data_IF_640560079843
#
_entry.id   IF_640560079843
#
_cell.length_a   1.000
_cell.length_b   1.000
_cell.length_c   1.000
_cell.angle_alpha   90.00
_cell.angle_beta   90.00
_cell.angle_gamma   90.00
#
_symmetry.space_group_name_H-M   'P 1'
#
loop_
_entity.id
_entity.type
_entity.pdbx_description
1 polymer ?
#
# COMPACT_ATOMS: atom_id res chain seq x y z
N UNK A 1 32.61 -37.84 -26.96
CA UNK A 1 32.19 -38.15 -25.82
C UNK A 1 32.76 -37.18 -24.70
N UNK A 2 31.79 -35.81 -25.24
CA UNK A 2 32.22 -34.23 -24.86
C UNK A 2 31.39 -33.73 -25.71
N UNK A 3 29.97 -33.27 -26.31
CA UNK A 3 29.40 -32.62 -26.46
C UNK A 3 28.17 -32.38 -26.05
N UNK A 4 27.52 -33.43 -25.15
CA UNK A 4 26.41 -33.92 -24.80
C UNK A 4 25.99 -32.35 -23.29
N UNK A 5 27.41 -32.46 -22.59
CA UNK A 5 27.58 -31.69 -21.35
C UNK A 5 27.59 -30.27 -21.38
N UNK A 6 27.68 -29.84 -22.37
CA UNK A 6 27.34 -28.04 -22.94
C UNK A 6 26.05 -27.59 -22.37
N UNK A 7 25.11 -28.70 -23.08
CA UNK A 7 23.76 -27.96 -22.86
C UNK A 7 22.80 -27.80 -21.90
N UNK A 8 23.30 -28.92 -20.97
CA UNK A 8 22.79 -28.96 -19.60
C UNK A 8 23.09 -27.38 -18.36
N UNK A 9 23.97 -27.08 -19.08
CA UNK A 9 24.41 -25.70 -17.92
C UNK A 9 23.55 -24.79 -18.27
N UNK A 10 23.09 -24.34 -19.84
CA UNK A 10 22.44 -23.42 -20.59
C UNK A 10 21.41 -23.37 -19.95
N UNK A 11 20.17 -23.91 -19.02
CA UNK A 11 19.04 -23.88 -18.91
C UNK A 11 19.03 -23.22 -17.54
N UNK A 12 19.86 -23.08 -16.95
CA UNK A 12 20.02 -22.65 -15.55
C UNK A 12 19.73 -21.14 -15.74
N UNK A 13 20.00 -20.55 -16.11
CA UNK A 13 19.84 -18.72 -16.01
C UNK A 13 18.99 -17.79 -16.64
N UNK A 14 17.40 -18.41 -17.03
CA UNK A 14 16.19 -17.57 -17.15
C UNK A 14 15.38 -17.80 -15.52
N UNK A 15 16.05 -17.38 -14.88
CA UNK A 15 15.28 -16.33 -13.53
C UNK A 15 14.90 -15.45 -14.30
N UNK A 16 13.41 -15.85 -14.63
CA UNK A 16 12.71 -14.64 -15.29
C UNK A 16 11.75 -14.48 -13.75
N UNK A 17 12.29 -12.80 -13.85
CA UNK A 17 11.58 -12.05 -12.27
C UNK A 17 10.43 -11.80 -13.16
N UNK A 18 9.29 -12.38 -13.62
CA UNK A 18 8.06 -12.13 -13.25
C UNK A 18 8.09 -11.17 -12.22
N UNK A 19 8.55 -10.03 -12.87
CA UNK A 19 7.65 -8.67 -11.48
C UNK A 19 6.58 -9.01 -11.72
N UNK A 20 6.14 -9.23 -10.20
CA UNK A 20 4.88 -9.95 -10.46
C UNK A 20 3.24 -8.86 -10.61
N UNK A 21 3.15 -8.85 -11.39
CA UNK A 21 1.88 -7.72 -11.62
C UNK A 21 0.98 -6.96 -10.83
N UNK A 22 0.76 -8.57 -10.31
CA UNK A 22 -0.32 -8.26 -9.64
C UNK A 22 0.13 -8.40 -8.17
N UNK A 23 1.19 -7.95 -7.54
CA UNK A 23 1.63 -7.47 -5.93
C UNK A 23 1.09 -6.41 -5.67
N UNK A 24 0.70 -6.20 -4.54
CA UNK A 24 0.61 -4.70 -3.82
C UNK A 24 2.15 -4.08 -3.99
N UNK A 25 2.46 -2.77 -4.27
CA UNK A 25 3.74 -2.17 -4.21
C UNK A 25 3.47 -1.25 -3.09
N UNK A 26 4.76 -0.82 -2.86
CA UNK A 26 5.07 0.91 -2.10
C UNK A 26 4.38 1.57 -2.53
N UNK A 27 3.75 2.23 -1.44
CA UNK A 27 3.18 4.13 -2.35
C UNK A 27 1.71 3.78 -3.09
N UNK A 28 1.42 2.12 -3.43
CA UNK A 28 -0.33 1.79 -3.81
C UNK A 28 -1.28 2.27 -3.09
N UNK A 29 -2.14 2.86 -3.65
CA UNK A 29 -3.21 3.56 -2.39
C UNK A 29 -4.76 2.68 -2.72
N UNK A 30 -5.09 2.26 -2.10
CA UNK A 30 -5.97 1.29 -2.13
C UNK A 30 -7.10 1.14 -0.87
N UNK A 31 -8.97 0.67 -1.23
CA UNK A 31 -10.01 0.65 -0.16
C UNK A 31 -9.13 -1.18 0.41
N UNK A 32 -9.30 -0.95 1.91
CA UNK A 32 -8.89 -1.84 2.13
C UNK A 32 -10.32 -2.70 3.07
N UNK A 33 -10.90 -4.22 2.20
CA UNK A 33 -12.12 -4.35 2.40
C UNK A 33 -11.86 -5.70 3.18
N UNK A 34 -13.00 -6.02 4.28
CA UNK A 34 -13.07 -6.65 5.41
C UNK A 34 -13.69 -8.39 4.89
N UNK A 35 -13.22 -8.96 4.54
CA UNK A 35 -13.72 -10.29 3.79
C UNK A 35 -14.85 -10.59 4.04
N UNK A 36 -15.28 -10.42 5.96
CA UNK A 36 -16.20 -11.29 5.85
C UNK A 36 -17.86 -10.28 5.77
N UNK A 37 -17.30 -9.02 5.82
CA UNK A 37 -18.14 -8.10 6.14
C UNK A 37 -18.79 -7.35 4.90
N UNK A 38 -17.46 -7.15 4.33
CA UNK A 38 -17.53 -6.14 2.78
C UNK A 38 -17.29 -4.93 3.43
N UNK A 39 -17.15 -4.70 4.17
CA UNK A 39 -16.85 -3.13 5.06
C UNK A 39 -15.63 -2.55 4.57
N UNK A 40 -15.36 -1.16 4.56
CA UNK A 40 -14.28 -0.40 4.09
C UNK A 40 -13.61 0.07 5.58
N UNK A 41 -12.15 -0.28 5.23
CA UNK A 41 -11.09 0.45 6.69
C UNK A 41 -11.58 1.88 5.97
N UNK A 42 -12.45 3.01 7.07
CA UNK A 42 -12.27 4.31 7.15
C UNK A 42 -12.04 5.04 8.17
N UNK A 43 -11.46 6.08 7.73
CA UNK A 43 -11.49 7.53 9.08
C UNK A 43 -12.15 8.42 8.69
N UNK A 44 -12.00 9.61 9.21
CA UNK A 44 -12.30 11.12 9.13
C UNK A 44 -12.33 11.99 10.53
N UNK A 45 -12.60 12.97 9.97
CA UNK A 45 -12.35 13.76 11.68
C UNK A 45 -13.41 13.78 12.60
N UNK A 46 -13.20 13.07 13.14
CA UNK A 46 -14.11 12.61 14.55
C UNK A 46 -13.30 11.78 15.42
N UNK A 47 -12.99 11.87 16.86
CA UNK A 47 -12.28 11.38 17.98
C UNK A 47 -13.09 10.34 18.62
N UNK A 48 -12.50 9.51 19.35
CA UNK A 48 -12.95 8.79 20.43
C UNK A 48 -13.06 9.50 21.26
N UNK A 49 -14.35 9.51 22.03
CA UNK A 49 -14.66 10.63 23.35
C UNK A 49 -14.05 9.53 24.67
N UNK A 50 -13.46 8.09 24.54
CA UNK A 50 -12.96 7.11 25.53
C UNK A 50 -11.62 6.95 24.97
N UNK A 51 -11.02 6.24 25.93
CA UNK A 51 -9.56 5.60 25.25
C UNK A 51 -8.29 6.12 25.68
N UNK A 52 -8.00 6.56 23.98
CA UNK A 52 -6.90 7.24 23.96
C UNK A 52 -7.50 8.77 23.30
N UNK A 53 -8.54 8.98 22.81
CA UNK A 53 -9.13 10.55 22.62
C UNK A 53 -8.67 11.02 20.72
N UNK A 54 -7.97 9.90 20.42
CA UNK A 54 -7.37 10.10 19.18
C UNK A 54 -8.56 9.88 18.01
N UNK A 55 -7.89 10.42 17.13
CA UNK A 55 -8.65 10.16 15.62
C UNK A 55 -9.51 8.84 15.43
N UNK A 56 -11.03 8.31 14.37
CA UNK A 56 -11.48 7.25 15.06
C UNK A 56 -11.10 6.34 13.63
N UNK A 57 -10.95 5.15 13.60
CA UNK A 57 -10.87 4.27 12.62
C UNK A 57 -12.20 3.17 12.67
N UNK A 58 -12.65 3.42 11.47
CA UNK A 58 -14.26 2.22 11.71
C UNK A 58 -14.34 1.69 10.21
N UNK A 59 -15.12 0.77 10.24
CA UNK A 59 -15.81 0.05 8.98
C UNK A 59 -17.02 0.81 8.60
N UNK A 60 -16.64 0.69 7.33
CA UNK A 60 -18.11 1.47 6.62
C UNK A 60 -18.28 0.84 5.48
N UNK A 61 -19.97 0.17 5.04
CA UNK A 61 -20.56 -0.02 4.05
C UNK A 61 -20.11 1.15 2.85
N UNK A 62 -19.93 2.13 2.54
CA UNK A 62 -20.18 3.07 2.06
C UNK A 62 -19.10 2.94 0.63
N UNK A 63 -19.41 2.32 -0.71
CA UNK A 63 -18.33 1.67 -1.18
C UNK A 63 -17.28 2.84 -2.10
N UNK A 64 -17.93 3.85 -2.28
CA UNK A 64 -17.72 5.28 -3.20
C UNK A 64 -16.58 6.15 -2.06
N UNK A 65 -16.81 6.16 -0.61
CA UNK A 65 -16.46 7.17 0.54
C UNK A 65 -14.82 7.19 -0.17
N UNK A 66 -14.12 8.39 -0.20
CA UNK A 66 -12.91 8.79 -0.32
C UNK A 66 -12.03 8.75 0.87
N UNK A 67 -12.98 8.53 2.06
CA UNK A 67 -12.45 8.14 3.49
C UNK A 67 -11.93 6.89 3.23
N UNK A 68 -11.84 5.78 2.66
CA UNK A 68 -11.65 4.78 2.66
C UNK A 68 -10.27 4.65 2.11
N UNK A 69 -9.86 5.75 1.44
CA UNK A 69 -8.36 5.19 0.66
C UNK A 69 -7.24 5.59 1.58
N UNK A 70 -6.28 4.17 1.90
CA UNK A 70 -5.12 4.01 2.37
C UNK A 70 -3.97 3.87 1.05
N UNK A 71 -2.89 4.41 1.77
CA UNK A 71 -1.66 4.22 0.68
C UNK A 71 -0.81 3.48 1.73
N UNK A 72 -0.34 2.12 1.46
CA UNK A 72 1.26 1.61 2.05
C UNK A 72 2.29 2.32 1.73
N UNK A 73 2.89 2.40 2.81
CA UNK A 73 4.35 3.06 2.99
C UNK A 73 5.37 1.66 3.68
N UNK A 74 6.02 1.84 4.02
CA UNK A 74 7.16 0.80 4.58
C UNK A 74 7.53 1.17 5.93
N UNK A 75 8.25 0.78 6.44
CA UNK A 75 8.26 0.45 7.77
C UNK A 75 9.13 2.24 8.16
N UNK A 76 8.64 2.67 9.42
CA UNK A 76 9.33 4.22 10.12
C UNK A 76 10.69 3.97 9.97
N UNK A 77 11.29 2.82 10.36
CA UNK A 77 12.71 2.42 10.18
C UNK A 77 13.28 2.42 9.00
N UNK A 78 12.82 1.52 7.85
CA UNK A 78 13.15 1.97 6.54
C UNK A 78 12.18 1.66 5.61
N UNK A 79 12.52 2.65 5.47
CA UNK A 79 10.90 3.41 4.14
C UNK A 79 11.28 2.52 2.30
N UNK A 80 10.50 2.13 2.14
CA UNK A 80 10.72 0.92 0.57
C UNK A 80 10.53 2.65 -0.31
N UNK A 81 11.21 1.68 -1.57
CA UNK A 81 11.31 2.49 -3.01
C UNK A 81 9.48 2.51 -3.44
N UNK A 82 9.22 3.48 -4.13
CA UNK A 82 7.68 3.59 -4.52
C UNK A 82 7.83 2.51 -5.85
N UNK A 83 6.76 1.42 -5.48
CA UNK A 83 6.87 0.42 -6.48
C UNK A 83 7.23 -0.84 -6.31
N UNK A 84 7.93 -0.81 -5.61
CA UNK A 84 8.83 -2.33 -4.28
C UNK A 84 7.50 -3.07 -4.33
N UNK A 85 7.24 -4.34 -4.80
CA UNK A 85 6.65 -5.53 -4.30
C UNK A 85 6.67 -5.79 -2.75
N UNK A 86 5.66 -5.49 -1.66
CA UNK A 86 5.52 -5.60 -0.68
C UNK A 86 5.44 -7.26 -0.78
N UNK A 87 6.29 -7.97 0.38
CA UNK A 87 6.57 -9.07 0.91
C UNK A 87 5.61 -9.22 2.06
N UNK A 88 5.38 -10.93 2.18
CA UNK A 88 4.87 -11.82 3.59
C UNK A 88 5.50 -11.03 4.46
N UNK A 89 5.04 -10.93 6.06
CA UNK A 89 6.24 -10.53 6.90
C UNK A 89 6.65 -9.50 6.85
N UNK A 90 6.65 -8.61 5.90
CA UNK A 90 7.11 -6.81 6.12
C UNK A 90 5.93 -6.42 6.84
N UNK A 91 6.91 -5.47 7.92
CA UNK A 91 6.49 -4.34 7.95
C UNK A 91 6.04 -3.18 7.27
N UNK A 92 4.79 -2.51 7.23
CA UNK A 92 4.25 -1.76 6.61
C UNK A 92 3.48 -0.63 7.56
N UNK A 93 3.39 0.48 6.85
CA UNK A 93 2.57 1.59 7.45
C UNK A 93 1.35 2.37 6.49
N UNK A 94 0.02 2.28 6.97
CA UNK A 94 -1.18 2.34 6.47
C UNK A 94 -1.81 3.78 6.42
N UNK A 95 -1.18 4.16 5.17
CA UNK A 95 -1.38 6.31 5.54
C UNK A 95 -2.91 6.76 5.03
N UNK A 96 -3.50 7.09 6.31
CA UNK A 96 -5.13 7.57 5.51
C UNK A 96 -4.71 8.86 4.82
N UNK A 97 -5.32 8.56 3.64
CA UNK A 97 -5.10 9.88 2.75
C UNK A 97 -5.54 11.33 2.59
N UNK A 98 -6.96 11.08 3.51
CA UNK A 98 -8.03 12.08 3.77
C UNK A 98 -6.84 13.16 4.38
N UNK A 99 -7.21 12.49 5.56
CA UNK A 99 -6.01 13.47 6.97
C UNK A 99 -4.88 13.08 7.09
N UNK A 100 -4.46 12.64 6.82
CA UNK A 100 -2.71 12.36 6.58
C UNK A 100 -2.34 11.98 7.89
N UNK A 101 -3.00 10.71 8.70
CA UNK A 101 -2.87 10.21 9.55
C UNK A 101 -2.18 8.64 9.20
N UNK A 102 -1.41 8.03 10.09
CA UNK A 102 -1.15 6.44 10.22
C UNK A 102 -2.14 5.90 11.13
N UNK A 103 -2.76 4.55 10.36
CA UNK A 103 -3.00 3.56 10.83
C UNK A 103 -2.45 3.37 12.11
N UNK A 104 -2.92 3.56 13.16
CA UNK A 104 -2.50 3.27 14.60
C UNK A 104 -2.81 2.01 15.83
N UNK A 105 -1.99 1.50 16.06
CA UNK A 105 -2.67 0.98 17.77
C UNK A 105 -1.77 0.82 18.99
N UNK A 106 -2.28 0.37 20.03
CA UNK A 106 -1.64 0.38 21.28
C UNK A 106 -2.71 0.21 22.70
N UNK A 107 -1.98 0.50 23.78
CA UNK A 107 -2.55 -0.52 24.83
C UNK A 107 -3.84 0.59 25.38
N UNK A 108 -4.82 0.82 25.04
CA UNK A 108 -6.04 1.53 24.91
C UNK A 108 -7.01 0.52 24.84
N UNK A 109 -7.95 0.69 25.30
CA UNK A 109 -9.35 0.12 25.15
C UNK A 109 -10.12 0.58 24.24
N UNK A 110 -10.67 -0.56 23.30
CA UNK A 110 -11.39 -0.03 22.61
C UNK A 110 -12.85 0.38 22.56
N UNK A 111 -13.44 1.42 21.59
CA UNK A 111 -15.06 2.37 22.65
C UNK A 111 -16.39 1.26 22.68
N UNK A 112 -16.18 0.01 22.26
CA UNK A 112 -17.26 -0.63 22.03
C UNK A 112 -17.32 -2.25 22.55
N UNK A 113 -16.33 -3.03 22.04
CA UNK A 113 -16.11 -4.43 22.33
C UNK A 113 -15.30 -4.77 23.38
N UNK A 114 -14.66 -3.74 24.23
CA UNK A 114 -13.46 -3.98 24.88
C UNK A 114 -12.43 -4.54 24.37
N UNK A 115 -11.65 -4.52 23.64
CA UNK A 115 -10.70 -5.20 22.79
C UNK A 115 -9.57 -3.70 22.50
N UNK A 116 -8.55 -3.96 21.84
CA UNK A 116 -7.64 -3.05 22.12
C UNK A 116 -7.99 -2.18 20.86
N UNK A 117 -7.53 -0.76 21.27
CA UNK A 117 -7.61 0.55 19.90
C UNK A 117 -7.18 0.69 18.85
N UNK A 118 -7.72 0.77 17.81
CA UNK A 118 -7.29 1.00 16.51
C UNK A 118 -7.51 2.45 16.46
N UNK A 119 -6.69 3.49 16.37
CA UNK A 119 -6.82 4.84 15.62
C UNK A 119 -6.00 5.10 14.57
N UNK A 120 -6.21 6.46 14.07
CA UNK A 120 -5.51 7.19 13.07
C UNK A 120 -4.66 8.48 13.92
N UNK A 121 -3.39 7.90 13.64
CA UNK A 121 -2.18 9.03 14.60
C UNK A 121 -1.04 9.50 13.89
N UNK A 122 -0.37 10.34 14.45
CA UNK A 122 0.39 11.06 13.74
C UNK A 122 -0.20 12.37 12.91
N UNK A 123 0.85 13.15 12.30
CA UNK A 123 0.32 14.20 11.33
C UNK A 123 0.92 14.46 10.11
N UNK A 124 0.81 14.33 8.66
CA UNK A 124 1.62 14.13 7.81
C UNK A 124 2.63 13.09 7.53
N UNK A 125 1.89 11.69 7.99
CA UNK A 125 2.54 10.52 7.86
C UNK A 125 3.52 9.95 9.26
N UNK A 126 3.94 11.67 9.85
CA UNK A 126 5.13 11.52 10.80
C UNK A 126 4.11 10.29 12.04
N UNK A 127 4.87 9.33 12.49
CA UNK A 127 4.13 8.85 13.87
C UNK A 127 5.54 8.36 14.40
N UNK A 128 4.78 6.92 15.17
CA UNK A 128 5.86 6.39 15.81
C UNK A 128 5.56 4.53 15.72
N UNK A 129 6.35 3.80 16.77
CA UNK A 129 6.25 2.46 16.51
C UNK A 129 4.73 1.94 16.84
N UNK A 130 3.67 2.86 17.31
CA UNK A 130 2.55 1.61 17.19
C UNK A 130 1.85 2.18 15.70
N UNK A 131 2.49 2.67 14.93
CA UNK A 131 1.99 2.77 13.39
C UNK A 131 2.10 1.23 12.16
N UNK A 132 3.38 0.68 13.61
CA UNK A 132 4.36 -0.82 12.67
C UNK A 132 2.97 -1.73 12.65
N UNK A 133 2.25 -2.23 10.97
CA UNK A 133 2.05 -3.63 10.86
C UNK A 133 2.66 -4.69 10.15
N UNK A 134 2.52 -5.91 10.84
CA UNK A 134 3.36 -6.85 9.72
C UNK A 134 2.18 -7.38 8.95
N UNK A 135 2.66 -7.77 7.51
CA UNK A 135 2.01 -8.29 6.74
C UNK A 135 1.92 -10.03 6.95
N UNK A 136 0.60 -10.43 7.27
CA UNK A 136 0.56 -11.78 7.36
C UNK A 136 -0.30 -12.53 6.26
N UNK A 137 0.10 -12.98 5.37
CA UNK A 137 -0.52 -13.60 3.96
C UNK A 137 -0.86 -14.79 4.64
N UNK A 138 -2.13 -15.11 3.96
CA UNK A 138 -2.58 -16.72 4.15
C UNK A 138 -2.70 -17.58 2.80
N UNK A 139 -1.87 -17.14 2.07
CA UNK A 139 -1.67 -17.77 0.92
C UNK A 139 -0.01 -18.22 1.38
N UNK A 140 0.79 -19.37 0.21
CA UNK A 140 2.48 -19.46 0.65
C UNK A 140 2.72 -18.75 -0.82
N UNK A 141 2.67 -17.50 -0.93
CA UNK A 141 3.23 -16.81 -1.99
C UNK A 141 3.86 -16.12 -1.07
N UNK A 142 4.66 -15.49 -1.89
CA UNK A 142 6.15 -14.55 -1.08
C UNK A 142 5.88 -13.27 -0.80
N UNK A 143 4.80 -12.88 -1.64
CA UNK A 143 4.69 -11.33 -2.04
C UNK A 143 2.57 -11.19 -1.50
N UNK A 144 2.77 -10.25 -1.05
CA UNK A 144 0.76 -9.56 -0.92
C UNK A 144 0.78 -9.48 -2.84
N UNK A 145 -0.24 -10.65 -2.95
CA UNK A 145 -0.87 -10.47 -4.46
C UNK A 145 -2.23 -9.63 -4.20
N UNK A 146 -2.84 -8.66 -4.88
CA UNK A 146 -4.31 -7.67 -4.76
C UNK A 146 -5.38 -8.68 -4.71
N UNK A 147 -5.42 -9.94 -5.02
CA UNK A 147 -6.44 -10.99 -5.16
C UNK A 147 -6.42 -12.04 -3.98
N UNK A 148 -5.77 -11.43 -2.76
CA UNK A 148 -5.18 -12.45 -1.55
C UNK A 148 -6.05 -11.52 -0.68
N UNK A 149 -6.78 -12.26 0.22
CA UNK A 149 -6.95 -11.58 1.63
C UNK A 149 -5.47 -12.01 2.17
N UNK A 150 -4.91 -10.99 3.65
CA UNK A 150 -4.36 -11.64 4.11
C UNK A 150 -4.54 -10.66 5.72
N UNK A 151 -3.92 -10.83 6.80
CA UNK A 151 -4.21 -10.44 7.92
C UNK A 151 -2.76 -8.62 8.14
N UNK A 152 -3.15 -7.98 9.25
CA UNK A 152 -2.58 -6.77 9.28
C UNK A 152 -1.79 -7.43 10.74
N UNK A 153 -0.97 -7.67 11.61
CA UNK A 153 -0.36 -7.76 13.11
C UNK A 153 0.34 -6.76 13.77
N UNK A 154 0.02 -5.87 14.71
CA UNK A 154 0.26 -4.99 14.87
C UNK A 154 1.82 -4.96 15.37
N UNK A 155 2.53 -5.09 15.20
CA UNK A 155 3.40 -5.15 15.68
C UNK A 155 4.26 -5.45 17.30
N UNK A 156 3.98 -3.83 17.77
CA UNK A 156 4.49 -3.62 19.26
C UNK A 156 3.05 -4.61 20.53
N UNK A 157 2.18 -5.04 19.91
CA UNK A 157 0.72 -5.76 20.58
C UNK A 157 0.80 -7.13 20.36
N UNK A 158 1.02 -7.89 19.17
CA UNK A 158 1.19 -8.94 18.43
C UNK A 158 -0.57 -9.25 18.01
N UNK A 159 -1.35 -8.13 18.24
CA UNK A 159 -2.61 -8.03 18.20
C UNK A 159 -3.05 -7.73 16.59
N UNK A 160 -4.46 -8.54 15.91
CA UNK A 160 -4.75 -8.33 14.41
C UNK A 160 -5.67 -7.14 14.60
N UNK A 161 -5.39 -6.74 13.25
CA UNK A 161 -6.61 -5.62 12.80
C UNK A 161 -7.81 -6.27 12.64
N UNK A 162 -8.98 -5.81 13.11
CA UNK A 162 -9.98 -6.57 13.44
C UNK A 162 -11.43 -5.84 13.06
N UNK A 163 -12.44 -6.58 12.74
CA UNK A 163 -13.81 -5.73 12.79
C UNK A 163 -14.41 -6.49 13.83
N UNK A 164 -15.05 -5.83 14.74
CA UNK A 164 -15.10 -6.19 15.97
C UNK A 164 -17.15 -7.14 15.43
N UNK A 165 -17.50 -6.38 14.70
CA UNK A 165 -19.23 -6.41 14.39
C UNK A 165 -20.32 -5.40 15.48
N UNK A 166 -19.80 -4.54 16.38
CA UNK A 166 -19.98 -3.49 16.96
C UNK A 166 -20.06 -2.52 16.27
N UNK A 167 -21.45 -1.57 16.61
CA UNK A 167 -21.91 -0.58 15.01
C UNK A 167 -21.80 1.04 16.61
N UNK A 168 -21.00 1.66 15.54
CA UNK A 168 -21.38 3.13 16.62
C UNK A 168 -22.65 4.22 15.77
N UNK A 169 -23.13 4.31 17.06
CA UNK A 169 -23.90 5.42 16.62
C UNK A 169 -23.79 6.63 16.10
N UNK A 170 -24.65 7.76 16.62
CA UNK A 170 -24.28 9.10 16.46
C UNK A 170 -22.83 9.75 17.01
N UNK A 171 -21.73 10.24 16.12
CA UNK A 171 -22.54 11.18 14.72
C UNK A 171 -22.03 10.33 13.52
N UNK A 172 -21.28 8.98 13.76
CA UNK A 172 -21.21 8.07 13.44
C UNK A 172 -21.84 6.68 12.64
N UNK A 173 -23.30 6.90 12.49
CA UNK A 173 -24.06 5.89 12.74
C UNK A 173 -23.99 5.29 11.50
N UNK A 174 -23.71 3.86 11.96
CA UNK A 174 -24.05 2.47 11.42
C UNK A 174 -22.31 2.06 10.69
N UNK A 175 -21.47 2.81 11.11
CA UNK A 175 -19.96 2.57 10.96
C UNK A 175 -19.91 1.21 11.77
N UNK A 176 -18.69 0.30 11.98
CA UNK A 176 -18.92 -0.43 12.64
C UNK A 176 -17.57 -0.28 13.51
N UNK A 177 -16.91 -0.95 14.28
CA UNK A 177 -15.65 -0.57 14.80
C UNK A 177 -14.62 -1.65 14.52
N UNK A 178 -13.31 -0.90 14.24
CA UNK A 178 -12.16 -1.28 14.15
C UNK A 178 -11.71 -1.67 15.41
N UNK A 179 -11.38 -2.51 15.54
CA UNK A 179 -9.98 -2.93 16.98
C UNK A 179 -8.65 -4.02 16.53
N UNK A 180 -8.20 -4.34 17.48
CA UNK A 180 -6.97 -5.04 17.71
C UNK A 180 -7.55 -6.36 18.34
N UNK A 181 -7.42 -7.67 17.78
CA UNK A 181 -7.98 -8.64 18.59
C UNK A 181 -6.47 -9.66 18.21
N UNK A 182 -6.77 -10.61 20.10
CA UNK A 182 -5.94 -11.31 20.06
C UNK A 182 -5.77 -12.90 19.12
N UNK A 183 -6.76 -13.14 18.28
CA UNK A 183 -6.45 -14.56 17.83
C UNK A 183 -7.13 -14.29 16.19
N UNK A 184 -6.19 -14.96 15.20
CA UNK A 184 -6.74 -15.10 13.94
C UNK A 184 -8.69 -15.82 13.67
N UNK A 185 -8.88 -15.21 12.96
CA UNK A 185 -10.32 -15.29 12.48
C UNK A 185 -10.40 -15.24 11.12
N UNK A 186 -11.96 -15.51 10.94
CA UNK A 186 -12.18 -14.27 9.47
C UNK A 186 -12.62 -13.14 9.68
N UNK A 187 -12.95 -12.35 10.33
CA UNK A 187 -13.27 -11.11 10.95
C UNK A 187 -12.12 -10.19 10.73
N UNK A 188 -10.64 -11.09 11.20
CA UNK A 188 -9.54 -10.33 10.59
C UNK A 188 -8.75 -10.31 9.12
N UNK A 189 -9.53 -11.00 8.32
CA UNK A 189 -8.93 -11.15 6.91
C UNK A 189 -9.33 -9.73 5.99
N UNK A 190 -8.65 -9.25 5.03
CA UNK A 190 -8.74 -8.17 4.77
C UNK A 190 -8.19 -8.25 3.17
N UNK A 191 -8.61 -7.49 2.16
CA UNK A 191 -8.18 -7.72 0.79
C UNK A 191 -8.57 -6.09 -0.04
N UNK A 192 -7.63 -6.11 -0.83
CA UNK A 192 -7.11 -4.64 -1.34
C UNK A 192 -8.50 -4.63 -2.10
N UNK A 193 -9.40 -3.59 -2.82
CA UNK A 193 -9.86 -3.18 -3.60
C UNK A 193 -9.39 -2.17 -4.31
N UNK A 194 -10.49 -1.18 -5.24
CA UNK A 194 -10.83 -0.66 -5.85
C UNK A 194 -9.13 1.37 -5.92
N UNK A 195 -8.40 0.17 -5.89
CA UNK A 195 -7.21 1.13 -5.70
C UNK A 195 -6.17 1.40 -6.89
N UNK A 196 -5.00 2.49 -7.23
CA UNK A 196 -4.03 2.61 -7.94
C UNK A 196 -3.11 2.03 -7.41
N UNK A 197 -2.38 1.26 -8.25
CA UNK A 197 -1.41 0.29 -7.74
C UNK A 197 0.04 1.16 -8.66
N UNK A 198 1.12 0.61 -7.76
CA UNK A 198 2.26 1.52 -8.85
C UNK A 198 2.55 0.20 -9.30
N UNK A 199 3.29 0.53 -10.89
CA UNK A 199 4.21 -0.68 -11.55
C UNK A 199 5.24 -0.82 -10.59
N UNK A 200 6.14 -2.28 -10.46
CA UNK A 200 7.01 -2.15 -10.01
C UNK A 200 8.80 -1.76 -11.18
N UNK A 201 9.19 -0.62 -10.75
CA UNK A 201 10.07 -0.32 -11.85
C UNK A 201 11.15 -1.44 -12.02
N UNK A 202 11.00 -1.13 -13.38
CA UNK A 202 11.40 -2.51 -14.40
C UNK A 202 12.83 -2.00 -15.03
N UNK A 203 13.94 -1.96 -14.55
CA UNK A 203 15.73 -1.47 -14.61
C UNK A 203 16.08 0.15 -14.92
N UNK A 204 16.56 -0.05 -14.68
CA UNK A 204 16.88 1.63 -15.65
C UNK A 204 16.70 2.25 -16.74
N UNK A 205 15.99 3.29 -16.79
CA UNK A 205 15.65 3.60 -18.57
C UNK A 205 16.86 3.74 -19.36
N UNK A 206 17.42 3.20 -20.29
CA UNK A 206 18.43 2.95 -20.82
C UNK A 206 18.10 4.21 -21.69
N UNK A 207 18.07 5.67 -21.98
CA UNK A 207 18.01 6.41 -22.96
C UNK A 207 19.04 6.73 -24.30
N UNK A 208 18.41 5.46 -24.85
CA UNK A 208 18.83 5.45 -26.66
C UNK A 208 17.88 7.08 -26.60
N UNK A 209 18.85 8.19 -26.94
CA UNK A 209 17.78 9.32 -27.65
C UNK A 209 18.66 8.90 -29.26
N UNK A 210 17.44 8.89 -30.72
CA UNK A 210 17.58 8.18 -31.60
C UNK A 210 18.40 9.48 -32.04
N UNK A 211 19.88 9.87 -32.48
CA UNK A 211 20.25 10.77 -33.15
C UNK A 211 20.81 9.94 -34.44
N UNK A 212 19.28 10.41 -35.56
CA UNK A 212 19.72 10.45 -36.96
C UNK A 212 19.05 11.33 -37.92
N UNK A 213 19.42 12.43 -37.93
CA UNK A 213 19.19 13.11 -38.97
C UNK A 213 20.35 13.58 -39.47
N UNK A 214 19.70 12.88 -41.25
CA UNK A 214 20.85 13.10 -42.45
C UNK A 214 21.56 14.27 -42.27
N UNK A 215 22.55 14.05 -43.09
CA UNK A 215 23.34 15.15 -44.09
C UNK A 215 22.98 14.93 -45.25
N UNK A 216 22.07 16.65 -45.50
CA UNK A 216 22.26 17.14 -47.25
C UNK A 216 22.92 18.43 -46.92
N UNK A 217 23.79 17.94 -47.73
CA UNK A 217 24.92 19.58 -48.42
C UNK A 217 23.87 19.76 -49.89
N UNK A 218 23.10 20.87 -49.87
CA UNK A 218 23.44 21.61 -51.19
C UNK A 218 23.67 22.93 -50.90
N UNK A 219 24.89 23.53 -51.98
CA UNK A 219 25.18 24.88 -52.28
C UNK A 219 24.70 25.32 -52.88
N UNK A 220 25.20 27.03 -52.79
CA UNK A 220 24.89 27.68 -54.08
C UNK A 220 23.66 28.90 -54.03
N UNK A 221 23.40 30.17 -53.80
CA UNK A 221 23.99 31.09 -54.54
C UNK A 221 24.09 32.41 -54.38
N UNK A 222 25.22 33.38 -54.10
CA UNK A 222 25.17 34.74 -53.35
C UNK A 222 23.87 35.70 -54.21
N UNK A 223 23.31 36.79 -53.52
CA UNK A 223 23.31 37.91 -54.02
C UNK A 223 23.10 39.04 -53.03
N UNK A 224 23.74 40.09 -53.28
CA UNK A 224 24.43 41.39 -52.48
C UNK A 224 23.76 42.50 -52.94
N UNK A 225 23.33 42.95 -51.85
CA UNK A 225 22.74 44.60 -52.11
C UNK A 225 23.29 45.05 -50.52
N UNK A 226 24.12 46.31 -51.20
CA UNK A 226 23.99 47.45 -49.73
C UNK A 226 22.96 48.24 -49.52
N UNK A 227 22.81 48.79 -48.41
CA UNK A 227 22.64 50.41 -48.17
C UNK A 227 21.56 51.11 -48.00
N UNK A 228 21.01 51.61 -47.23
CA UNK A 228 19.94 53.16 -46.87
C UNK A 228 18.81 52.93 -46.75
N UNK A 229 18.32 53.61 -45.64
CA UNK A 229 17.64 54.23 -45.24
C UNK A 229 17.39 54.43 -43.74
#
# INVERSE_FOLDING_TARGET
MNIFIQCVILICLFKFSSGNKDSVTCGSTFKFVNQQSGDRLHSHDVKYGSGSGQQSVTGTPNADDVNSYWQVRGDIRNDCERGTPIKCENIIRLFHVTTRRNLHSHKYTSPLSNNQEVSAYGEDGVGDEGDRWKVVCTTKNDFWLRKDAIRLQHVSTGQYLHLSGDTFGRPIHGQKEISCYSYANSQNLWKVDAGVYIRPSSEPLSSTRDENSNTRSESTKNDHFDDEL
#
